data_IF_557317702228
#
_entry.id   IF_557317702228
#
_cell.length_a   1.000
_cell.length_b   1.000
_cell.length_c   1.000
_cell.angle_alpha   90.00
_cell.angle_beta   90.00
_cell.angle_gamma   90.00
#
_symmetry.space_group_name_H-M   'P 1'
#
loop_
_entity.id
_entity.type
_entity.pdbx_description
1 polymer ?
#
# COMPACT_ATOMS: atom_id res chain seq x y z
N UNK A 1 33.83 -26.05 40.75
CA UNK A 1 32.66 -26.61 40.19
C UNK A 1 32.71 -26.51 38.80
N UNK A 2 31.53 -27.56 38.34
CA UNK A 2 31.59 -27.55 37.40
C UNK A 2 30.75 -26.48 36.24
N UNK A 3 31.09 -26.24 35.37
CA UNK A 3 30.06 -25.23 34.80
C UNK A 3 28.67 -25.66 34.42
N UNK A 4 27.68 -25.00 34.47
CA UNK A 4 26.28 -25.41 33.65
C UNK A 4 25.44 -24.68 33.39
N UNK A 5 24.35 -25.43 32.13
CA UNK A 5 23.33 -24.21 31.43
C UNK A 5 22.62 -24.03 32.21
N UNK A 6 21.75 -22.84 32.42
CA UNK A 6 20.72 -22.12 32.63
C UNK A 6 19.67 -21.57 32.11
N UNK A 7 18.80 -22.22 31.81
CA UNK A 7 17.66 -21.39 30.83
C UNK A 7 16.62 -20.33 31.88
N UNK A 8 16.43 -19.22 31.14
CA UNK A 8 15.34 -18.25 32.69
C UNK A 8 15.10 -17.35 31.36
N UNK A 9 13.67 -17.16 31.75
CA UNK A 9 12.81 -16.09 31.28
C UNK A 9 11.69 -15.10 31.85
N UNK A 10 11.47 -14.13 31.40
CA UNK A 10 10.67 -13.71 32.15
C UNK A 10 9.25 -13.71 32.39
N UNK A 11 8.23 -14.59 33.30
CA UNK A 11 7.15 -14.70 33.31
C UNK A 11 5.71 -13.93 32.44
N UNK A 12 5.69 -12.53 32.32
CA UNK A 12 4.86 -11.74 31.97
C UNK A 12 5.95 -10.69 30.40
N UNK A 13 5.36 -10.78 29.42
CA UNK A 13 6.11 -9.51 28.56
C UNK A 13 6.53 -8.18 29.89
N UNK A 14 7.73 -8.11 29.38
CA UNK A 14 8.72 -6.17 29.72
C UNK A 14 7.77 -5.42 29.10
N UNK A 15 7.56 -4.08 29.64
CA UNK A 15 7.31 -3.25 29.43
C UNK A 15 8.29 -1.99 29.60
N UNK A 16 8.78 -1.52 28.02
CA UNK A 16 9.90 -0.19 27.99
C UNK A 16 9.67 0.56 27.10
N UNK A 17 10.30 1.82 26.92
CA UNK A 17 10.19 2.65 26.34
C UNK A 17 11.75 2.91 25.70
N UNK A 18 11.52 3.28 24.38
CA UNK A 18 12.94 3.03 23.74
C UNK A 18 13.03 4.48 22.75
N UNK A 19 13.82 5.43 22.07
CA UNK A 19 13.68 6.52 21.23
C UNK A 19 14.41 6.19 19.97
N UNK A 20 13.26 6.27 19.23
CA UNK A 20 13.84 5.94 17.92
C UNK A 20 13.52 7.27 17.14
N UNK A 21 14.53 8.35 17.10
CA UNK A 21 14.36 9.38 16.42
C UNK A 21 13.52 10.62 17.37
N UNK A 22 13.51 11.19 16.80
CA UNK A 22 12.10 12.29 17.74
C UNK A 22 11.12 11.46 18.71
N UNK A 23 10.73 10.40 18.25
CA UNK A 23 9.72 9.54 19.00
C UNK A 23 10.44 8.17 19.92
N UNK A 24 9.08 8.68 21.20
CA UNK A 24 9.46 7.87 22.01
C UNK A 24 8.42 6.76 21.91
N UNK A 25 8.52 5.49 21.80
CA UNK A 25 8.06 4.32 21.09
C UNK A 25 8.20 3.59 22.96
N UNK A 26 6.40 2.87 22.86
CA UNK A 26 6.54 1.83 24.21
C UNK A 26 6.68 0.79 23.89
N UNK A 27 7.21 -0.37 24.11
CA UNK A 27 7.41 -1.95 23.84
C UNK A 27 7.17 -2.94 24.81
N UNK A 28 6.33 -3.52 24.42
CA UNK A 28 6.42 -4.98 25.24
C UNK A 28 7.44 -5.97 24.70
N UNK A 29 8.15 -6.47 25.58
CA UNK A 29 8.97 -8.02 25.32
C UNK A 29 8.75 -9.02 26.29
N UNK A 30 8.53 -9.98 25.20
CA UNK A 30 8.55 -11.41 26.03
C UNK A 30 10.30 -12.14 25.42
N UNK A 31 10.83 -12.16 26.96
CA UNK A 31 12.57 -12.53 26.52
C UNK A 31 12.92 -13.80 27.34
N UNK A 32 13.73 -14.67 26.67
CA UNK A 32 14.05 -16.08 26.95
C UNK A 32 15.76 -15.86 27.13
N UNK A 33 16.03 -16.19 28.03
CA UNK A 33 18.32 -16.57 28.28
C UNK A 33 18.63 -17.59 28.55
N UNK A 34 19.47 -17.68 27.48
CA UNK A 34 20.48 -19.13 27.99
C UNK A 34 21.98 -18.81 28.38
N UNK A 35 22.17 -19.10 29.45
CA UNK A 35 23.23 -18.82 30.40
C UNK A 35 24.14 -20.08 30.76
N UNK A 36 25.45 -19.89 30.29
CA UNK A 36 26.44 -20.60 31.27
C UNK A 36 26.91 -20.51 32.50
N UNK A 37 26.67 -20.79 34.03
CA UNK A 37 27.09 -20.39 35.04
C UNK A 37 28.47 -21.21 35.33
N UNK A 38 29.27 -20.39 35.40
CA UNK A 38 30.95 -20.59 35.37
C UNK A 38 30.99 -20.55 36.86
N UNK A 39 30.89 -19.68 38.14
CA UNK A 39 30.80 -19.74 39.08
C UNK A 39 29.58 -19.45 40.46
N UNK A 40 29.54 -19.37 41.09
CA UNK A 40 28.75 -19.30 42.01
C UNK A 40 29.02 -19.09 43.55
N UNK A 41 28.61 -18.04 44.57
CA UNK A 41 28.87 -18.28 46.03
C UNK A 41 28.50 -19.71 46.42
N UNK A 42 29.50 -20.21 47.27
CA UNK A 42 28.93 -21.52 47.83
C UNK A 42 28.38 -21.20 49.38
N UNK A 43 28.97 -20.54 49.99
CA UNK A 43 28.24 -19.70 50.99
C UNK A 43 26.87 -19.82 50.98
N UNK A 44 26.17 -18.90 49.86
CA UNK A 44 25.01 -18.54 49.55
C UNK A 44 23.91 -19.54 48.99
N UNK A 45 24.70 -20.91 47.86
CA UNK A 45 24.06 -21.62 47.46
C UNK A 45 25.01 -22.56 47.94
N UNK A 46 24.07 -24.33 48.41
CA UNK A 46 24.53 -25.28 48.72
C UNK A 46 24.35 -26.39 47.00
N UNK A 47 23.55 -25.75 45.97
CA UNK A 47 23.69 -26.27 44.84
C UNK A 47 23.45 -25.71 43.61
N UNK A 48 23.83 -25.76 42.36
CA UNK A 48 23.73 -25.69 41.06
C UNK A 48 22.10 -25.83 40.97
N UNK A 49 21.38 -26.27 41.71
CA UNK A 49 19.97 -26.46 41.51
C UNK A 49 19.16 -24.75 42.55
N UNK A 50 19.77 -24.64 43.40
CA UNK A 50 19.62 -23.92 44.29
C UNK A 50 19.65 -22.39 43.51
N UNK A 51 21.18 -22.13 42.53
CA UNK A 51 21.06 -21.30 41.76
C UNK A 51 20.07 -20.74 40.85
N UNK A 52 19.67 -22.03 40.30
CA UNK A 52 18.83 -22.13 38.77
C UNK A 52 16.99 -21.57 39.50
N UNK A 53 17.06 -22.28 40.93
CA UNK A 53 15.41 -21.70 41.61
C UNK A 53 15.70 -20.38 41.90
N UNK A 54 16.67 -20.18 42.01
CA UNK A 54 17.20 -18.52 42.42
C UNK A 54 16.87 -17.32 41.07
N UNK A 55 17.55 -17.84 40.35
CA UNK A 55 17.32 -16.80 39.10
C UNK A 55 16.08 -17.17 38.58
N UNK A 56 15.46 -18.40 38.63
CA UNK A 56 14.29 -18.52 37.89
C UNK A 56 13.58 -17.58 38.91
N UNK A 57 13.04 -17.54 39.93
CA UNK A 57 12.35 -16.90 40.73
C UNK A 57 12.35 -15.29 40.62
N UNK A 58 13.67 -14.94 40.16
CA UNK A 58 14.22 -13.13 40.12
C UNK A 58 13.96 -12.93 38.35
N UNK A 59 13.40 -13.78 37.45
CA UNK A 59 14.28 -13.47 36.16
C UNK A 59 13.27 -12.74 35.72
N UNK A 60 12.08 -12.42 36.36
CA UNK A 60 11.33 -11.27 35.62
C UNK A 60 11.67 -9.72 36.00
N UNK A 61 12.45 -9.96 37.28
CA UNK A 61 13.00 -8.77 38.04
C UNK A 61 14.66 -8.74 37.16
N UNK A 62 15.27 -9.48 37.00
CA UNK A 62 16.83 -9.70 36.78
C UNK A 62 16.73 -9.08 35.27
N UNK A 63 15.33 -9.55 34.07
CA UNK A 63 15.52 -8.79 32.55
C UNK A 63 15.25 -7.35 33.06
N UNK A 64 13.71 -6.89 33.66
CA UNK A 64 13.46 -5.52 33.91
C UNK A 64 14.66 -4.83 34.18
N UNK A 65 15.26 -5.40 35.12
CA UNK A 65 16.24 -4.34 35.47
C UNK A 65 17.58 -4.53 34.51
N UNK A 66 17.25 -5.35 33.56
CA UNK A 66 18.44 -5.32 32.62
C UNK A 66 18.86 -4.85 32.05
N UNK A 67 17.03 -4.33 31.46
CA UNK A 67 16.57 -3.12 30.38
C UNK A 67 16.68 -1.91 30.73
N UNK A 68 15.95 -1.57 32.11
CA UNK A 68 16.03 -0.26 32.46
C UNK A 68 17.52 0.38 33.00
N UNK A 69 18.16 -0.23 33.22
CA UNK A 69 19.69 0.08 33.71
C UNK A 69 20.61 0.25 32.77
N UNK A 70 20.16 0.19 31.18
CA UNK A 70 20.62 -0.17 30.40
C UNK A 70 21.88 0.99 29.92
N UNK A 71 22.81 1.36 29.74
CA UNK A 71 22.92 2.78 28.53
C UNK A 71 22.55 3.60 28.29
N UNK A 72 22.61 5.14 28.74
CA UNK A 72 22.06 6.79 27.77
C UNK A 72 22.07 5.83 26.18
N UNK A 73 20.92 6.35 25.45
CA UNK A 73 21.73 6.34 24.12
C UNK A 73 21.58 5.08 23.60
N UNK A 74 21.45 3.52 24.02
CA UNK A 74 21.47 2.68 23.33
C UNK A 74 20.12 1.71 23.07
N UNK A 75 19.54 1.05 22.87
CA UNK A 75 18.19 0.58 21.59
C UNK A 75 18.38 -1.18 21.76
N UNK A 76 17.50 -1.58 22.74
CA UNK A 76 17.79 -2.45 22.94
C UNK A 76 16.92 -3.67 21.52
N UNK A 77 16.14 -3.29 20.77
CA UNK A 77 15.71 -3.15 19.62
C UNK A 77 16.73 -3.65 18.68
N UNK A 78 17.72 -2.40 18.28
CA UNK A 78 18.54 -2.57 17.25
C UNK A 78 19.46 -3.05 17.52
N UNK A 79 19.87 -3.85 17.98
CA UNK A 79 21.26 -4.67 18.57
C UNK A 79 20.73 -5.76 17.93
N UNK A 80 21.60 -6.61 16.90
CA UNK A 80 20.72 -7.32 16.09
C UNK A 80 21.40 -8.07 17.03
N UNK A 81 22.41 -8.69 17.69
CA UNK A 81 23.04 -9.80 18.43
C UNK A 81 22.55 -9.98 20.04
N UNK A 82 21.75 -8.79 20.24
CA UNK A 82 21.77 -8.26 21.86
C UNK A 82 22.47 -8.74 22.68
N UNK A 83 23.73 -8.41 22.16
CA UNK A 83 25.08 -8.48 23.07
C UNK A 83 24.87 -7.54 24.64
N UNK A 84 24.34 -5.98 24.20
CA UNK A 84 24.36 -5.03 25.17
C UNK A 84 23.44 -6.16 26.47
N UNK A 85 21.92 -6.22 26.00
CA UNK A 85 21.27 -6.73 26.87
C UNK A 85 22.06 -8.11 27.53
N UNK A 86 22.25 -8.52 27.00
CA UNK A 86 23.46 -9.66 27.47
C UNK A 86 23.92 -9.62 28.40
N UNK A 87 25.08 -8.51 28.22
CA UNK A 87 25.79 -7.87 29.10
C UNK A 87 24.97 -7.62 30.47
N UNK A 88 24.17 -6.71 30.33
CA UNK A 88 23.16 -6.09 31.23
C UNK A 88 22.64 -7.28 32.05
N UNK A 89 22.16 -8.37 31.56
CA UNK A 89 21.85 -9.44 32.18
C UNK A 89 23.24 -10.24 33.22
N UNK A 90 24.35 -10.25 32.69
CA UNK A 90 25.04 -10.72 33.78
C UNK A 90 25.58 -9.82 34.66
N UNK A 91 25.55 -8.59 34.39
CA UNK A 91 25.81 -7.45 35.34
C UNK A 91 24.66 -8.02 36.67
N UNK A 92 23.18 -8.18 36.16
CA UNK A 92 22.27 -7.98 36.94
C UNK A 92 22.68 -9.60 38.02
N UNK A 93 23.27 -10.61 37.01
CA UNK A 93 23.47 -12.15 37.74
C UNK A 93 24.42 -11.81 38.93
N UNK A 94 25.49 -10.68 38.51
CA UNK A 94 26.69 -10.56 39.62
C UNK A 94 26.22 -10.32 40.88
N UNK A 95 24.92 -9.24 40.86
CA UNK A 95 24.03 -8.87 41.98
C UNK A 95 23.94 -10.54 43.10
N UNK A 96 23.60 -11.07 42.09
CA UNK A 96 23.20 -12.21 43.39
C UNK A 96 24.53 -13.11 43.55
N UNK A 97 25.85 -12.78 43.00
CA UNK A 97 26.91 -13.68 43.07
C UNK A 97 27.18 -14.70 42.45
N UNK A 98 26.67 -14.69 41.33
CA UNK A 98 26.84 -15.61 40.10
C UNK A 98 27.25 -14.96 39.25
N UNK A 99 28.92 -15.68 38.54
CA UNK A 99 29.19 -15.85 37.24
C UNK A 99 28.46 -16.15 36.29
N UNK A 100 28.13 -16.11 35.26
CA UNK A 100 27.57 -16.38 34.28
C UNK A 100 27.82 -15.59 32.77
N UNK A 101 28.33 -16.66 31.73
CA UNK A 101 28.52 -16.24 30.69
C UNK A 101 26.92 -16.35 29.47
N UNK A 102 26.29 -15.19 29.13
CA UNK A 102 24.98 -15.37 28.65
C UNK A 102 25.45 -15.69 26.68
N UNK A 103 24.84 -16.87 26.50
CA UNK A 103 25.06 -17.24 25.22
C UNK A 103 23.80 -17.23 24.60
N UNK A 104 22.90 -16.82 24.54
CA UNK A 104 21.97 -16.57 24.09
C UNK A 104 20.53 -15.78 24.41
N UNK A 105 20.20 -14.79 24.13
CA UNK A 105 18.82 -14.05 24.47
C UNK A 105 17.84 -14.18 23.09
N UNK A 106 16.61 -15.00 23.10
CA UNK A 106 15.52 -14.87 22.73
C UNK A 106 14.52 -13.93 22.86
N UNK A 107 14.65 -12.68 22.04
CA UNK A 107 13.67 -11.79 22.48
C UNK A 107 12.82 -11.40 20.82
N UNK A 108 11.25 -11.00 21.72
CA UNK A 108 10.36 -10.84 20.71
C UNK A 108 9.87 -9.79 21.33
N UNK A 109 9.99 -8.48 20.73
CA UNK A 109 9.25 -6.99 21.19
C UNK A 109 7.83 -7.27 20.34
N UNK A 110 6.67 -6.66 20.92
CA UNK A 110 5.92 -6.00 20.12
C UNK A 110 5.40 -4.58 20.40
N UNK A 111 5.08 -4.11 19.80
CA UNK A 111 5.08 -2.50 20.00
C UNK A 111 3.66 -2.74 20.51
N UNK A 112 3.57 -1.62 21.48
CA UNK A 112 1.57 -1.67 22.42
C UNK A 112 0.64 -1.24 21.61
N UNK A 113 0.05 -2.03 21.35
CA UNK A 113 -1.38 -1.54 20.60
C UNK A 113 -1.96 -0.02 21.10
N UNK A 114 -1.95 0.48 22.20
CA UNK A 114 -2.51 1.83 22.96
C UNK A 114 -1.54 2.65 21.96
N UNK A 115 -0.27 2.91 21.75
CA UNK A 115 0.55 3.76 21.20
C UNK A 115 0.61 3.66 19.36
N UNK A 116 0.09 2.58 18.61
CA UNK A 116 0.22 2.55 17.13
C UNK A 116 -0.87 3.60 16.39
N UNK A 117 -1.98 3.41 17.17
CA UNK A 117 -2.87 4.99 17.09
C UNK A 117 -2.22 6.20 17.45
N UNK A 118 -1.89 6.58 18.70
CA UNK A 118 -1.38 7.71 19.03
C UNK A 118 0.25 8.09 18.37
N UNK A 119 0.75 7.50 18.35
CA UNK A 119 2.00 8.03 17.51
C UNK A 119 1.49 7.75 16.32
N UNK A 120 0.88 7.13 15.37
CA UNK A 120 -0.18 7.58 13.57
C UNK A 120 -0.19 9.13 14.23
N UNK A 121 -0.93 9.23 14.99
CA UNK A 121 -1.72 10.55 14.93
C UNK A 121 -0.36 11.78 15.30
N UNK A 122 0.29 11.72 16.03
CA UNK A 122 1.58 12.40 16.14
C UNK A 122 2.19 12.50 15.22
N UNK A 123 2.71 11.74 13.98
CA UNK A 123 2.98 11.29 12.80
C UNK A 123 2.50 11.96 11.90
N UNK A 124 1.41 12.00 12.04
CA UNK A 124 -0.25 12.30 10.95
C UNK A 124 0.35 13.90 11.39
N UNK A 125 0.37 14.37 12.38
CA UNK A 125 0.05 15.94 12.87
C UNK A 125 1.48 16.58 12.08
N UNK A 126 2.62 15.99 13.06
CA UNK A 126 4.08 16.34 12.46
C UNK A 126 4.03 16.30 10.94
N UNK A 127 3.80 15.66 10.12
CA UNK A 127 3.67 15.86 8.84
C UNK A 127 2.83 16.76 8.62
N UNK A 128 2.04 16.59 8.40
CA UNK A 128 0.94 18.11 8.28
C UNK A 128 1.13 19.38 8.78
N UNK A 129 2.16 19.44 9.70
CA UNK A 129 2.54 20.76 10.04
C UNK A 129 4.25 21.23 8.96
N UNK A 130 4.70 19.54 8.82
CA UNK A 130 6.13 19.95 7.82
C UNK A 130 5.54 19.88 5.83
N UNK A 131 4.38 19.35 5.98
CA UNK A 131 3.77 19.58 4.37
C UNK A 131 3.20 21.07 4.66
N UNK A 132 2.48 21.67 5.53
CA UNK A 132 2.30 22.78 5.22
C UNK A 132 3.41 23.78 4.60
N UNK A 133 4.45 23.79 5.06
CA UNK A 133 5.81 24.74 4.32
C UNK A 133 5.75 24.72 3.30
N UNK A 134 6.16 23.13 2.59
CA UNK A 134 6.61 23.01 1.42
C UNK A 134 5.11 22.79 0.13
N UNK A 135 3.97 23.02 0.97
CA UNK A 135 3.07 22.98 0.30
C UNK A 135 2.60 24.82 -0.37
N UNK A 136 3.01 25.31 0.54
CA UNK A 136 3.04 26.87 0.60
C UNK A 136 4.43 27.24 -0.34
N UNK A 137 5.45 26.62 0.18
CA UNK A 137 6.55 27.06 -1.19
C UNK A 137 6.50 26.55 -2.18
N UNK A 138 5.72 25.41 -2.78
CA UNK A 138 5.40 24.65 -3.99
C UNK A 138 4.49 25.93 -4.57
N UNK A 139 3.33 26.33 -4.04
CA UNK A 139 2.32 27.38 -4.91
C UNK A 139 2.46 28.86 -4.51
N UNK A 140 3.71 29.19 -3.76
CA UNK A 140 4.59 30.36 -4.22
C UNK A 140 5.74 30.38 -5.51
N UNK A 141 6.26 29.31 -6.26
CA UNK A 141 6.63 29.30 -6.75
C UNK A 141 6.16 28.96 -8.23
N UNK A 142 4.67 28.81 -8.36
CA UNK A 142 4.14 28.66 -9.43
C UNK A 142 4.47 29.72 -10.97
N UNK A 143 5.19 28.70 -11.57
CA UNK A 143 5.77 29.50 -12.77
C UNK A 143 4.53 29.93 -13.57
N UNK A 144 4.59 30.97 -14.43
CA UNK A 144 3.73 31.45 -15.13
C UNK A 144 3.34 30.62 -16.11
N UNK A 145 2.17 30.36 -16.01
CA UNK A 145 1.75 29.29 -17.66
C UNK A 145 0.42 29.91 -18.11
N UNK A 146 0.36 29.57 -19.17
CA UNK A 146 -0.28 30.28 -20.36
C UNK A 146 -2.41 29.19 -19.98
N UNK A 147 -2.85 29.73 -21.22
CA UNK A 147 -4.10 28.86 -21.46
C UNK A 147 -3.72 27.19 -20.96
N UNK A 148 -5.02 26.50 -20.22
CA UNK A 148 -4.94 25.29 -20.16
C UNK A 148 -5.57 24.72 -21.85
N UNK A 149 -4.75 23.78 -22.58
CA UNK A 149 -5.18 23.28 -24.20
C UNK A 149 -6.07 21.88 -23.57
N UNK A 150 -5.37 20.98 -22.62
CA UNK A 150 -6.23 20.14 -22.25
C UNK A 150 -6.26 19.48 -20.95
N UNK A 151 -6.41 18.69 -20.59
CA UNK A 151 -6.40 18.02 -19.08
C UNK A 151 -6.88 15.98 -19.26
N UNK A 152 -6.28 15.47 -18.54
CA UNK A 152 -6.75 13.71 -18.50
C UNK A 152 -6.59 13.91 -17.07
N UNK A 153 -7.73 12.73 -17.03
CA UNK A 153 -7.42 11.64 -15.62
C UNK A 153 -7.31 9.96 -16.20
N UNK A 154 -6.11 9.56 -15.41
CA UNK A 154 -6.22 7.99 -15.83
C UNK A 154 -6.21 7.44 -14.79
N UNK A 155 -6.70 6.11 -14.38
CA UNK A 155 -6.35 5.15 -13.02
C UNK A 155 -6.41 4.12 -14.32
N UNK A 156 -5.55 2.98 -13.68
CA UNK A 156 -5.22 1.76 -13.40
C UNK A 156 -4.96 0.68 -12.39
N UNK A 157 -5.51 -0.08 -13.20
CA UNK A 157 -5.07 -0.92 -12.01
C UNK A 157 -4.49 -2.69 -12.58
N UNK A 158 -3.55 -3.15 -11.71
CA UNK A 158 -3.11 -4.85 -11.89
C UNK A 158 -2.37 -5.29 -11.02
N UNK A 159 -2.84 -6.64 -11.35
CA UNK A 159 -2.78 -7.32 -9.86
C UNK A 159 -3.31 -8.48 -10.22
N UNK A 160 -3.06 -9.77 -9.55
CA UNK A 160 -4.31 -11.16 -9.59
C UNK A 160 -5.26 -11.42 -9.30
N UNK A 161 -5.54 -10.28 -8.91
CA UNK A 161 -7.42 -10.29 -8.40
C UNK A 161 -8.60 -10.42 -9.32
N UNK A 162 -9.84 -10.78 -9.37
CA UNK A 162 -10.77 -11.00 -9.69
C UNK A 162 -10.83 -9.35 -10.33
N UNK A 163 -11.41 -8.98 -11.73
CA UNK A 163 -11.28 -7.71 -11.67
C UNK A 163 -10.25 -6.10 -11.94
N UNK A 164 -8.90 -7.15 -11.79
CA UNK A 164 -7.45 -5.83 -12.01
C UNK A 164 -7.23 -5.80 -13.59
N UNK A 165 -6.31 -5.39 -13.92
CA UNK A 165 -6.06 -5.29 -15.02
C UNK A 165 -7.01 -4.23 -15.59
N UNK A 166 -7.54 -3.40 -15.76
CA UNK A 166 -8.61 -2.43 -15.75
C UNK A 166 -7.99 -1.17 -15.93
N UNK A 167 -8.13 -0.55 -17.19
CA UNK A 167 -7.65 0.92 -17.56
C UNK A 167 -9.14 1.68 -18.04
N UNK A 168 -9.10 3.28 -16.74
CA UNK A 168 -9.96 4.14 -17.52
C UNK A 168 -9.14 5.31 -17.88
N UNK A 169 -9.80 5.96 -19.00
CA UNK A 169 -9.27 7.61 -18.65
C UNK A 169 -9.97 8.42 -19.46
N UNK A 170 -10.18 9.16 -18.82
CA UNK A 170 -10.74 10.45 -19.33
C UNK A 170 -9.99 11.90 -20.02
N UNK A 171 -10.01 12.52 -20.86
CA UNK A 171 -9.55 13.59 -21.69
C UNK A 171 -10.54 14.95 -22.31
N UNK A 172 -10.28 15.87 -21.75
CA UNK A 172 -10.49 17.11 -22.14
C UNK A 172 -9.78 17.32 -22.85
N UNK A 173 -10.03 18.28 -24.13
CA UNK A 173 -9.33 18.99 -24.83
C UNK A 173 -9.86 19.65 -25.78
N UNK A 174 -9.63 21.22 -26.18
CA UNK A 174 -9.51 21.84 -27.34
C UNK A 174 -9.17 21.21 -28.74
N UNK A 175 -10.45 21.07 -29.37
CA UNK A 175 -9.71 20.60 -31.19
C UNK A 175 -10.50 21.68 -31.93
N UNK A 176 -10.36 22.36 -32.91
CA UNK A 176 -10.78 23.15 -34.03
C UNK A 176 -11.72 24.24 -33.32
N UNK A 177 -11.60 24.76 -31.64
CA UNK A 177 -12.18 25.66 -31.11
C UNK A 177 -13.33 25.08 -30.31
N UNK A 178 -13.67 23.72 -30.48
CA UNK A 178 -14.64 22.71 -29.66
C UNK A 178 -13.71 22.34 -28.71
N UNK A 179 -14.28 22.39 -27.24
CA UNK A 179 -14.02 21.30 -25.99
C UNK A 179 -14.71 19.85 -26.55
N UNK A 180 -13.91 18.92 -26.49
CA UNK A 180 -14.25 17.37 -26.18
C UNK A 180 -13.91 16.54 -24.80
N UNK A 181 -14.61 16.11 -24.48
CA UNK A 181 -14.06 14.72 -23.78
C UNK A 181 -13.88 13.32 -24.14
N UNK A 182 -12.92 13.18 -24.19
CA UNK A 182 -12.97 11.29 -24.64
C UNK A 182 -12.65 10.41 -23.94
N UNK A 183 -13.45 9.99 -23.77
CA UNK A 183 -13.41 8.67 -22.31
C UNK A 183 -13.21 7.48 -22.81
N UNK A 184 -12.05 6.90 -21.91
CA UNK A 184 -11.60 5.07 -22.71
C UNK A 184 -11.78 4.59 -21.50
N UNK A 185 -12.89 3.27 -21.57
CA UNK A 185 -12.97 2.47 -20.48
C UNK A 185 -12.80 1.19 -21.09
N UNK A 186 -11.56 0.58 -20.28
CA UNK A 186 -11.55 -0.91 -20.34
C UNK A 186 -11.17 -1.70 -19.15
N UNK A 187 -11.97 -2.19 -18.98
CA UNK A 187 -12.60 -3.15 -18.00
C UNK A 187 -12.02 -4.71 -17.84
N UNK A 188 -12.08 -5.13 -17.14
CA UNK A 188 -11.20 -6.32 -16.78
C UNK A 188 -12.22 -7.50 -17.75
N UNK A 189 -11.29 -8.13 -18.67
CA UNK A 189 -12.08 -9.19 -19.72
C UNK A 189 -12.91 -8.36 -20.59
N UNK A 190 -13.23 -7.46 -20.48
CA UNK A 190 -14.43 -6.75 -21.66
C UNK A 190 -13.89 -5.76 -22.89
N UNK A 191 -14.65 -5.38 -23.89
CA UNK A 191 -14.19 -4.33 -25.05
C UNK A 191 -13.47 -3.31 -24.01
N UNK A 192 -12.62 -2.44 -25.29
CA UNK A 192 -12.05 -1.27 -25.24
C UNK A 192 -13.24 -0.01 -25.47
N UNK A 193 -13.95 0.58 -24.87
CA UNK A 193 -15.06 1.45 -25.44
C UNK A 193 -14.20 3.04 -25.20
N UNK A 194 -14.22 3.52 -26.56
CA UNK A 194 -13.97 4.89 -26.73
C UNK A 194 -15.48 5.65 -26.75
N UNK A 195 -15.80 6.36 -26.22
CA UNK A 195 -16.66 7.71 -26.59
C UNK A 195 -15.76 9.02 -26.30
N UNK A 196 -16.57 10.22 -27.33
CA UNK A 196 -16.08 11.12 -27.04
C UNK A 196 -17.39 12.05 -27.03
N UNK A 197 -17.55 13.16 -26.23
CA UNK A 197 -18.76 13.70 -26.10
C UNK A 197 -18.11 15.22 -26.14
N UNK A 198 -18.91 15.98 -26.76
CA UNK A 198 -19.17 17.40 -27.05
C UNK A 198 -19.56 18.17 -25.73
N UNK A 199 -18.49 19.12 -25.07
CA UNK A 199 -18.76 19.51 -23.83
C UNK A 199 -18.96 21.03 -23.86
N UNK A 200 -19.38 21.72 -22.75
CA UNK A 200 -19.70 23.22 -22.63
C UNK A 200 -18.13 23.56 -22.03
N UNK A 201 -18.29 25.45 -22.16
CA UNK A 201 -17.23 25.73 -21.89
C UNK A 201 -16.51 25.77 -20.26
N UNK A 202 -18.38 25.68 -19.53
CA UNK A 202 -18.12 26.14 -18.33
C UNK A 202 -17.52 24.93 -17.30
N UNK A 203 -17.36 23.45 -17.86
CA UNK A 203 -17.22 22.66 -16.96
C UNK A 203 -15.06 23.05 -16.92
N UNK A 204 -14.94 23.11 -18.55
CA UNK A 204 -13.54 23.99 -18.53
C UNK A 204 -13.07 24.70 -17.32
N UNK A 205 -13.79 25.66 -17.27
CA UNK A 205 -13.95 27.32 -16.84
C UNK A 205 -13.52 27.01 -15.19
N UNK A 206 -14.54 25.87 -14.79
CA UNK A 206 -14.40 25.10 -13.26
C UNK A 206 -13.40 24.60 -13.17
N UNK A 207 -12.60 23.72 -14.12
CA UNK A 207 -11.37 23.25 -14.03
C UNK A 207 -9.94 24.40 -13.87
N UNK A 208 -10.01 24.97 -14.52
CA UNK A 208 -9.17 26.23 -14.91
C UNK A 208 -9.16 26.98 -13.34
N UNK A 209 -10.63 27.22 -13.09
CA UNK A 209 -10.44 27.97 -11.46
C UNK A 209 -9.53 27.47 -10.80
N UNK A 210 -10.27 25.79 -10.58
CA UNK A 210 -9.66 24.57 -9.25
C UNK A 210 -8.00 24.71 -9.38
N UNK A 211 -7.72 24.45 -10.72
CA UNK A 211 -6.11 24.57 -11.29
C UNK A 211 -5.44 26.11 -10.64
N UNK A 212 -5.99 26.93 -10.94
CA UNK A 212 -5.40 28.50 -9.71
C UNK A 212 -5.74 28.42 -8.85
N UNK A 213 -6.54 28.52 -8.27
CA UNK A 213 -7.10 28.62 -6.79
C UNK A 213 -6.14 27.60 -6.33
N UNK A 214 -6.05 26.35 -6.63
CA UNK A 214 -5.17 25.78 -5.80
C UNK A 214 -3.31 25.15 -6.27
N UNK A 215 -3.14 26.11 -7.53
CA UNK A 215 -1.43 26.39 -7.89
C UNK A 215 -1.24 25.27 -8.59
N UNK A 216 -2.15 24.32 -9.15
CA UNK A 216 -1.86 22.50 -9.44
C UNK A 216 -0.61 22.66 -10.38
N UNK A 217 -0.44 23.85 -11.25
CA UNK A 217 0.81 24.15 -12.38
C UNK A 217 1.96 23.52 -11.78
N UNK A 218 2.35 24.19 -10.34
CA UNK A 218 3.83 24.18 -9.83
C UNK A 218 3.82 22.62 -9.10
N UNK A 219 2.62 21.55 -9.09
CA UNK A 219 3.01 20.44 -8.51
C UNK A 219 3.98 19.43 -9.44
N UNK A 220 4.13 19.75 -10.79
CA UNK A 220 5.03 18.90 -11.60
C UNK A 220 6.07 18.43 -11.03
N UNK A 221 6.45 17.11 -11.00
CA UNK A 221 7.68 16.59 -10.41
C UNK A 221 7.28 16.12 -9.10
N UNK A 222 6.04 16.37 -8.65
CA UNK A 222 5.44 15.78 -7.50
C UNK A 222 5.42 14.06 -7.51
N UNK A 223 6.44 13.16 -6.42
CA UNK A 223 6.44 12.12 -5.89
C UNK A 223 5.58 11.41 -4.72
N UNK A 224 4.81 10.59 -5.27
CA UNK A 224 4.07 9.27 -4.20
C UNK A 224 5.35 9.10 -3.45
N UNK A 225 5.38 9.17 -2.12
CA UNK A 225 6.39 8.44 -1.27
C UNK A 225 5.52 7.07 -0.74
N UNK A 226 5.97 5.86 -0.86
CA UNK A 226 5.24 4.69 -0.29
C UNK A 226 6.34 4.40 0.39
N UNK A 227 5.57 4.48 1.93
CA UNK A 227 6.81 3.63 2.93
C UNK A 227 6.54 2.01 2.64
N UNK A 228 5.44 1.75 2.08
CA UNK A 228 5.07 -0.15 2.62
C UNK A 228 5.20 -0.21 0.69
N UNK A 229 6.12 -1.14 0.35
CA UNK A 229 6.38 -1.76 -0.89
C UNK A 229 4.75 -2.64 -1.20
N UNK A 230 3.78 -2.83 -1.93
CA UNK A 230 3.00 -3.87 -2.08
C UNK A 230 3.35 -4.55 -3.39
N UNK A 231 3.15 -5.47 -3.17
CA UNK A 231 3.81 -6.66 -4.01
C UNK A 231 2.86 -7.46 -4.88
N UNK A 232 1.43 -7.77 -4.96
CA UNK A 232 0.56 -8.30 -5.14
C UNK A 232 -0.37 -7.57 -6.14
N UNK A 233 -0.70 -6.57 -5.67
CA UNK A 233 -1.69 -5.48 -6.08
C UNK A 233 -0.94 -4.03 -6.64
N UNK A 234 -1.27 -3.36 -7.45
CA UNK A 234 -1.01 -1.75 -8.42
C UNK A 234 -1.47 -1.14 -8.69
N UNK A 235 -2.04 -0.61 -7.95
CA UNK A 235 -2.99 0.55 -8.72
C UNK A 235 -2.48 1.95 -8.84
N UNK A 236 -2.60 2.73 -10.02
CA UNK A 236 -1.92 4.00 -10.64
C UNK A 236 -3.16 4.72 -10.35
N UNK A 237 -3.05 6.21 -10.42
CA UNK A 237 -3.82 7.03 -10.88
C UNK A 237 -3.16 8.70 -11.37
N UNK A 238 -2.92 9.15 -12.45
CA UNK A 238 -2.16 10.12 -12.36
C UNK A 238 -3.58 11.70 -13.36
N UNK A 239 -3.37 12.47 -13.02
CA UNK A 239 -3.67 13.96 -13.57
C UNK A 239 -2.48 14.52 -14.53
N UNK A 240 -3.30 14.83 -16.08
CA UNK A 240 -2.08 15.68 -16.80
C UNK A 240 -2.65 16.35 -17.56
N UNK A 241 -1.96 17.77 -17.65
CA UNK A 241 -2.36 18.79 -17.78
C UNK A 241 -1.39 19.37 -19.08
N UNK A 242 -1.55 20.05 -20.05
CA UNK A 242 -1.13 20.99 -20.91
C UNK A 242 -1.56 22.14 -21.05
N UNK A 243 -0.53 22.84 -21.10
CA UNK A 243 -0.70 24.10 -21.04
C UNK A 243 0.14 25.11 -22.39
N UNK A 244 -0.70 26.21 -23.04
CA UNK A 244 -0.04 26.96 -24.49
C UNK A 244 0.38 27.93 -23.97
N UNK A 245 1.99 27.90 -23.72
CA UNK A 245 2.35 29.19 -22.77
C UNK A 245 2.87 30.11 -23.92
N UNK A 246 2.94 30.65 -24.53
CA UNK A 246 2.77 31.13 -25.94
C UNK A 246 2.65 32.87 -24.86
N UNK A 247 1.51 33.19 -24.68
CA UNK A 247 1.18 34.19 -24.30
C UNK A 247 2.15 34.26 -23.32
N UNK A 248 2.74 33.76 -22.33
CA UNK A 248 3.55 34.66 -21.67
C UNK A 248 5.26 33.95 -21.95
N UNK A 249 5.39 33.97 -23.10
CA UNK A 249 6.89 33.80 -24.23
C UNK A 249 7.45 32.17 -23.59
N UNK A 250 6.57 31.48 -23.62
CA UNK A 250 7.39 30.10 -23.64
C UNK A 250 6.54 29.15 -24.73
N UNK A 251 6.47 28.13 -24.17
CA UNK A 251 6.23 26.95 -25.46
C UNK A 251 4.93 26.75 -25.80
N UNK A 252 4.28 26.53 -26.89
CA UNK A 252 2.88 26.59 -27.38
C UNK A 252 2.68 25.05 -26.88
N UNK A 253 2.95 23.63 -26.07
CA UNK A 253 2.81 23.05 -25.23
C UNK A 253 3.54 22.74 -23.94
N UNK A 254 3.38 23.33 -22.63
CA UNK A 254 3.53 22.90 -21.61
C UNK A 254 3.01 21.70 -21.33
N UNK A 255 3.44 20.67 -21.04
CA UNK A 255 3.18 19.44 -19.89
C UNK A 255 3.41 19.13 -18.37
N UNK A 256 2.62 18.92 -17.92
CA UNK A 256 2.36 18.72 -16.16
C UNK A 256 1.69 17.33 -15.86
N UNK A 257 2.92 17.15 -15.12
CA UNK A 257 2.35 15.58 -14.79
C UNK A 257 1.86 15.58 -13.06
N UNK A 258 0.83 15.48 -12.82
CA UNK A 258 0.01 15.37 -11.12
C UNK A 258 0.18 13.73 -10.47
N UNK A 259 1.04 13.40 -10.04
CA UNK A 259 0.88 12.24 -9.59
C UNK A 259 -0.55 12.66 -8.17
N UNK A 260 -1.49 11.70 -8.27
CA UNK A 260 -2.70 12.04 -7.93
C UNK A 260 -2.38 11.10 -6.18
N UNK A 261 -1.88 10.10 -6.03
CA UNK A 261 -1.41 9.45 -4.19
C UNK A 261 -0.28 10.96 -3.40
N UNK A 262 0.79 11.55 -4.35
CA UNK A 262 1.38 12.52 -3.70
C UNK A 262 0.04 13.73 -3.34
N UNK A 263 -0.61 14.33 -3.86
CA UNK A 263 -1.51 14.99 -4.15
C UNK A 263 -2.32 14.62 -2.97
N UNK A 264 -2.88 13.92 -2.30
CA UNK A 264 -3.71 13.28 -1.85
C UNK A 264 -2.85 13.42 -0.08
N UNK A 265 -1.91 13.25 -0.31
CA UNK A 265 -0.49 12.94 0.49
C UNK A 265 -0.46 14.43 1.08
N UNK A 266 -0.55 15.23 0.15
CA UNK A 266 -0.38 16.90 0.66
C UNK A 266 -1.56 17.25 1.35
N UNK A 267 -2.96 16.77 1.52
CA UNK A 267 -3.85 17.21 1.61
C UNK A 267 -4.79 17.48 1.05
N UNK A 268 -4.70 17.41 -0.35
CA UNK A 268 -5.82 18.38 -1.47
C UNK A 268 -6.89 17.01 -1.84
N UNK A 269 -7.17 15.71 -1.44
CA UNK A 269 -8.19 15.19 -1.25
C UNK A 269 -9.11 15.43 -1.80
N UNK A 270 -9.80 16.66 -1.13
CA UNK A 270 -11.36 17.35 -1.97
C UNK A 270 -10.96 18.11 -3.17
N UNK A 271 -9.59 18.65 -3.54
CA UNK A 271 -9.53 19.32 -4.84
C UNK A 271 -9.60 18.24 -6.26
N UNK A 272 -8.70 17.37 -5.40
CA UNK A 272 -8.30 15.81 -6.23
C UNK A 272 -9.89 15.09 -6.66
N UNK A 273 -10.89 14.95 -5.48
CA UNK A 273 -12.00 14.30 -6.16
C UNK A 273 -12.68 14.91 -7.11
N UNK A 274 -13.10 16.64 -6.71
CA UNK A 274 -13.18 17.40 -7.84
C UNK A 274 -13.04 17.68 -9.17
N UNK A 275 -11.79 17.36 -8.76
CA UNK A 275 -10.88 17.69 -10.54
C UNK A 275 -10.82 15.99 -11.14
N UNK A 276 -11.21 15.12 -10.78
CA UNK A 276 -11.61 13.30 -11.28
C UNK A 276 -12.86 13.69 -11.63
N UNK A 277 -13.96 14.51 -10.54
CA UNK A 277 -15.33 14.86 -11.05
C UNK A 277 -15.34 15.26 -12.46
N UNK A 278 -14.67 16.53 -12.36
CA UNK A 278 -15.34 17.26 -13.79
C UNK A 278 -14.43 17.01 -14.69
N UNK A 279 -13.55 16.56 -14.66
CA UNK A 279 -12.95 15.67 -16.48
C UNK A 279 -13.96 14.59 -16.41
N UNK A 280 -14.04 13.20 -15.25
CA UNK A 280 -15.60 11.90 -15.98
C UNK A 280 -16.36 12.72 -15.96
N UNK A 281 -16.93 13.67 -15.76
CA UNK A 281 -18.59 13.96 -15.83
C UNK A 281 -18.81 14.72 -17.41
N UNK A 282 -17.35 15.59 -18.00
CA UNK A 282 -17.58 16.20 -19.08
C UNK A 282 -19.06 17.29 -18.28
N UNK A 283 -19.55 17.99 -16.86
CA UNK A 283 -20.31 18.90 -17.14
C UNK A 283 -21.89 18.51 -17.19
N UNK A 284 -22.97 19.33 -16.82
CA UNK A 284 -24.33 18.55 -17.18
C UNK A 284 -24.31 18.63 -18.44
N UNK A 285 -23.97 19.82 -19.39
CA UNK A 285 -24.20 19.62 -20.60
C UNK A 285 -23.60 18.77 -21.69
N UNK A 286 -23.75 17.79 -21.84
CA UNK A 286 -22.61 16.83 -22.84
C UNK A 286 -23.44 16.21 -24.25
N UNK A 287 -22.89 16.44 -25.20
CA UNK A 287 -23.49 15.57 -26.63
C UNK A 287 -22.52 14.77 -27.28
N UNK A 288 -23.32 13.30 -27.33
CA UNK A 288 -21.84 11.83 -28.03
C UNK A 288 -21.80 12.89 -29.52
N UNK A 289 -20.55 12.90 -29.82
CA UNK A 289 -19.85 12.58 -30.90
C UNK A 289 -19.55 11.41 -31.55
N UNK A 290 -19.10 10.55 -30.91
CA UNK A 290 -18.74 9.14 -31.48
C UNK A 290 -18.72 8.48 -30.49
N UNK A 291 -18.84 7.03 -30.59
CA UNK A 291 -18.82 5.93 -29.57
C UNK A 291 -18.18 4.98 -30.63
N UNK A 292 -16.80 4.25 -29.83
CA UNK A 292 -16.17 3.18 -30.81
C UNK A 292 -15.97 2.01 -29.94
N UNK A 293 -16.56 0.71 -30.14
CA UNK A 293 -16.01 -0.23 -29.08
C UNK A 293 -15.01 -1.46 -29.95
N UNK A 294 -14.29 -1.63 -29.22
CA UNK A 294 -13.22 -2.35 -30.08
C UNK A 294 -13.05 -4.05 -29.19
N UNK A 295 -13.30 -4.60 -30.56
CA UNK A 295 -12.87 -6.46 -29.83
C UNK A 295 -11.85 -6.35 -29.35
N UNK A 296 -11.28 -7.15 -28.08
CA UNK A 296 -9.57 -7.49 -27.20
C UNK A 296 -9.70 -8.67 -28.22
N UNK A 297 -8.05 -8.49 -29.08
CA UNK A 297 -7.61 -9.81 -29.73
C UNK A 297 -7.67 -11.13 -28.39
N UNK A 298 -7.78 -12.03 -29.26
CA UNK A 298 -7.23 -13.33 -28.05
C UNK A 298 -6.13 -13.21 -27.15
N UNK A 299 -5.21 -12.93 -27.43
CA UNK A 299 -3.77 -12.64 -26.93
C UNK A 299 -3.87 -11.55 -25.79
N UNK A 300 -4.84 -10.36 -26.08
CA UNK A 300 -5.24 -9.40 -24.85
C UNK A 300 -6.36 -10.06 -23.72
N UNK A 301 -7.29 -10.89 -23.92
CA UNK A 301 -7.58 -11.99 -23.10
C UNK A 301 -6.96 -12.78 -22.26
N UNK A 302 -5.95 -13.45 -23.22
CA UNK A 302 -4.76 -14.65 -22.60
C UNK A 302 -4.10 -13.36 -21.56
N UNK A 303 -3.21 -12.38 -21.79
CA UNK A 303 -3.25 -11.33 -20.80
C UNK A 303 -3.74 -11.49 -19.86
N UNK A 304 -4.93 -11.43 -19.40
CA UNK A 304 -5.83 -10.79 -18.50
C UNK A 304 -6.35 -12.05 -17.59
N UNK A 305 -5.86 -13.14 -18.71
CA UNK A 305 -6.16 -14.87 -17.79
C UNK A 305 -4.67 -15.17 -17.39
N UNK A 306 -3.45 -14.97 -17.53
CA UNK A 306 -2.29 -14.94 -17.35
C UNK A 306 -2.01 -14.45 -15.68
N UNK A 307 -3.04 -13.61 -14.78
CA UNK A 307 -2.72 -13.03 -14.04
C UNK A 307 -3.84 -14.03 -12.66
N UNK A 308 -4.77 -15.21 -13.34
CA UNK A 308 -5.17 -16.11 -12.64
C UNK A 308 -4.70 -17.52 -12.23
N UNK A 309 -4.01 -17.61 -12.86
CA UNK A 309 -3.10 -19.31 -12.70
C UNK A 309 -1.84 -18.66 -12.10
N UNK A 310 -2.00 -19.98 -10.65
CA UNK A 310 -1.00 -19.91 -9.88
C UNK A 310 -0.27 -20.91 -10.66
N UNK A 311 1.47 -20.56 -10.59
CA UNK A 311 2.50 -21.66 -11.10
C UNK A 311 2.20 -22.79 -11.96
N UNK A 312 2.76 -22.01 -12.90
CA UNK A 312 2.97 -22.95 -13.76
C UNK A 312 4.12 -23.08 -14.23
N UNK A 313 5.22 -24.35 -14.08
CA UNK A 313 6.70 -24.75 -14.32
C UNK A 313 6.75 -23.90 -15.77
N UNK A 314 8.02 -23.36 -15.96
CA UNK A 314 8.58 -23.06 -17.46
C UNK A 314 9.74 -24.83 -17.69
N UNK A 315 9.18 -25.64 -18.60
CA UNK A 315 9.84 -26.13 -19.37
C UNK A 315 9.28 -26.36 -20.78
N UNK A 316 10.29 -26.49 -21.86
CA UNK A 316 10.49 -27.00 -23.43
C UNK A 316 9.59 -26.13 -24.40
N UNK A 317 10.52 -25.07 -24.52
CA UNK A 317 11.18 -25.85 -26.43
C UNK A 317 9.76 -26.15 -27.55
N UNK A 318 9.37 -25.00 -28.33
CA UNK A 318 9.71 -24.80 -29.70
C UNK A 318 8.79 -25.90 -30.29
N UNK A 319 7.42 -25.41 -30.90
CA UNK A 319 7.21 -25.53 -32.54
C UNK A 319 6.08 -24.53 -32.92
N UNK A 320 6.00 -23.93 -33.75
CA UNK A 320 4.70 -22.91 -34.57
C UNK A 320 4.55 -23.70 -35.68
N UNK A 321 3.10 -23.90 -35.29
CA UNK A 321 1.90 -24.84 -36.49
C UNK A 321 0.35 -24.77 -35.68
N UNK A 322 0.22 -23.28 -36.61
CA UNK A 322 -1.40 -23.17 -36.37
C UNK A 322 -2.40 -24.26 -37.02
N UNK A 323 -3.46 -24.75 -36.58
CA UNK A 323 -4.69 -25.43 -37.28
C UNK A 323 -5.32 -24.45 -37.11
N UNK A 324 -6.25 -24.53 -38.66
CA UNK A 324 -7.43 -23.86 -38.64
C UNK A 324 -8.57 -24.60 -37.78
N UNK A 325 -9.74 -23.29 -37.16
CA UNK A 325 -10.87 -24.10 -36.55
C UNK A 325 -11.75 -25.12 -37.10
N UNK A 326 -12.13 -26.38 -36.71
CA UNK A 326 -13.50 -26.89 -36.59
C UNK A 326 -14.04 -26.41 -35.97
N UNK A 327 -15.58 -26.73 -35.91
CA UNK A 327 -16.61 -25.97 -35.20
C UNK A 327 -17.04 -27.07 -34.53
N UNK A 328 -16.56 -26.45 -32.69
CA UNK A 328 -17.02 -27.23 -31.71
C UNK A 328 -18.49 -27.29 -31.18
N UNK A 329 -18.79 -28.55 -30.84
CA UNK A 329 -20.47 -28.98 -30.54
C UNK A 329 -20.75 -28.40 -28.97
N UNK A 330 -22.33 -27.94 -29.45
CA UNK A 330 -22.43 -27.25 -27.96
C UNK A 330 -22.85 -28.27 -26.80
N UNK A 331 -21.91 -28.16 -26.00
CA UNK A 331 -22.04 -29.17 -24.70
C UNK A 331 -23.21 -28.70 -23.98
N UNK A 332 -23.98 -29.78 -23.80
CA UNK A 332 -25.10 -29.57 -22.63
C UNK A 332 -24.64 -28.77 -21.17
N UNK A 333 -25.62 -28.46 -20.71
CA UNK A 333 -25.43 -27.87 -19.31
C UNK A 333 -25.32 -29.65 -17.80
N UNK A 334 -24.35 -28.82 -17.10
CA UNK A 334 -24.34 -29.92 -16.29
C UNK A 334 -25.78 -30.11 -15.39
N UNK A 335 -25.20 -31.53 -14.93
CA UNK A 335 -26.18 -32.09 -14.71
C UNK A 335 -26.76 -31.45 -13.44
N UNK A 336 -28.20 -30.90 -13.40
CA UNK A 336 -28.67 -30.34 -11.79
C UNK A 336 -28.43 -28.83 -12.40
N UNK A 337 -28.04 -28.06 -13.17
CA UNK A 337 -28.22 -26.66 -14.13
C UNK A 337 -29.62 -26.46 -14.12
N UNK A 338 -30.02 -24.96 -13.63
CA UNK A 338 -31.72 -24.51 -13.64
C UNK A 338 -31.35 -23.48 -14.70
N UNK A 339 -31.99 -23.23 -15.30
CA UNK A 339 -33.04 -22.01 -16.04
C UNK A 339 -33.22 -20.79 -15.21
N UNK A 340 -33.15 -19.24 -15.10
CA UNK A 340 -33.82 -18.35 -14.92
C UNK A 340 -34.65 -18.06 -15.24
N UNK A 341 -36.25 -18.08 -15.17
CA UNK A 341 -37.43 -17.85 -15.82
C UNK A 341 -36.93 -16.02 -16.26
N UNK A 342 -36.04 -15.08 -15.35
CA UNK A 342 -36.14 -13.79 -15.30
C UNK A 342 -35.19 -13.58 -16.95
N UNK A 343 -34.01 -13.74 -16.74
CA UNK A 343 -32.88 -13.51 -17.73
C UNK A 343 -32.68 -14.82 -18.72
N UNK A 344 -33.04 -15.93 -18.68
CA UNK A 344 -32.96 -17.04 -19.73
C UNK A 344 -31.58 -17.91 -19.15
N UNK A 345 -30.79 -17.24 -18.72
CA UNK A 345 -29.35 -17.93 -18.25
C UNK A 345 -29.25 -19.57 -17.45
N UNK A 346 -28.94 -20.25 -18.46
CA UNK A 346 -29.05 -21.74 -18.16
C UNK A 346 -28.27 -22.84 -17.66
N UNK A 347 -27.68 -22.03 -16.50
CA UNK A 347 -25.87 -22.66 -16.36
C UNK A 347 -26.11 -22.63 -14.72
N UNK A 348 -27.31 -22.23 -14.07
CA UNK A 348 -27.13 -21.74 -12.15
C UNK A 348 -26.94 -23.20 -12.01
N UNK A 349 -26.15 -23.49 -10.93
CA UNK A 349 -25.36 -24.19 -9.72
C UNK A 349 -25.84 -24.18 -9.05
N UNK A 350 -26.39 -22.73 -8.18
CA UNK A 350 -26.87 -22.03 -7.06
C UNK A 350 -28.30 -22.21 -6.59
N UNK A 351 -28.75 -21.31 -5.08
CA UNK A 351 -30.05 -21.27 -5.48
C UNK A 351 -30.51 -19.77 -5.50
N UNK A 352 -29.55 -19.14 -6.22
CA UNK A 352 -29.68 -17.43 -7.21
C UNK A 352 -29.09 -17.82 -8.43
N UNK A 353 -29.72 -16.74 -9.09
CA UNK A 353 -28.99 -16.97 -10.90
C UNK A 353 -27.73 -16.04 -10.73
N UNK A 354 -26.58 -16.89 -11.39
CA UNK A 354 -25.45 -16.15 -11.67
C UNK A 354 -25.56 -14.63 -12.19
N UNK A 355 -26.54 -14.47 -13.00
CA UNK A 355 -26.38 -13.16 -14.02
C UNK A 355 -26.68 -12.03 -13.55
N UNK A 356 -28.42 -12.38 -13.00
CA UNK A 356 -29.17 -11.56 -12.69
C UNK A 356 -29.60 -11.42 -10.82
N UNK A 357 -29.49 -12.03 -10.26
CA UNK A 357 -29.15 -12.28 -8.80
C UNK A 357 -30.46 -12.51 -7.98
N UNK A 358 -31.57 -13.40 -9.15
CA UNK A 358 -32.75 -13.68 -8.79
C UNK A 358 -32.93 -15.29 -8.87
N UNK A 359 -33.86 -15.47 -7.24
CA UNK A 359 -33.84 -16.31 -6.64
C UNK A 359 -34.74 -17.23 -7.19
N UNK A 360 -33.78 -18.53 -7.48
CA UNK A 360 -34.22 -19.92 -7.41
C UNK A 360 -36.10 -19.86 -7.46
N UNK A 361 -36.96 -19.29 -7.66
CA UNK A 361 -38.15 -19.79 -7.37
C UNK A 361 -38.56 -21.19 -7.26
N UNK A 362 -39.12 -21.43 -6.36
CA UNK A 362 -40.10 -23.04 -5.96
C UNK A 362 -40.62 -23.43 -7.54
#
# INVERSE_FOLDING_TARGET
>A
MDSFSLKFGAAESVLFTEKRGPLEMIYTAQIAVMAIVTEYDTDLYESSGDVAGTVRRNASDIIKKAIYERPEGTSVIDDEDHRMLAEQIGKQLEKYKIKAEIKDVIFFANESPENAAENLNKLVNDRKKTKGSRLEELKRSEPPHGELISISHSSSSSGMMMNSNAHYSDSICKKDGVWTLTSVSMPAFQNETVTVYKIGEEVVKQIEETVKREGLAAFDGLRYKDPYPVYDYSSSSGISMTFDDSSVGGSPRVYKSLDVAALRQCGLDDTVSELCQLISSGGENKEIISFEEKQRTGMDLMMGMMGMTPGGNNNSNTENKTPAPKPVPVKDPPAGAWTCKTCGYNANLGKFCSECGERRGE
#
